data_IF_453622050975
#
_entry.id   IF_453622050975
#
_cell.length_a   1.000
_cell.length_b   1.000
_cell.length_c   1.000
_cell.angle_alpha   90.00
_cell.angle_beta   90.00
_cell.angle_gamma   90.00
#
_symmetry.space_group_name_H-M   'P 1'
#
loop_
_entity.id
_entity.type
_entity.pdbx_description
1 polymer ?
#
# COMPACT_ATOMS: atom_id res chain seq x y z
N UNK A 1 8.08 3.13 2.36
CA UNK A 1 9.15 2.06 2.12
C UNK A 1 9.71 1.31 0.93
N UNK A 2 10.53 1.69 0.11
CA UNK A 2 10.28 0.81 -1.25
C UNK A 2 10.70 -0.75 -0.92
N UNK A 3 9.32 -1.66 -0.67
CA UNK A 3 10.25 -2.78 -0.68
C UNK A 3 10.62 -3.53 -2.51
N UNK A 4 11.77 -3.91 -2.78
CA UNK A 4 11.76 -4.69 -3.78
C UNK A 4 11.42 -5.66 -3.75
N UNK A 5 10.22 -6.37 -4.33
CA UNK A 5 9.68 -7.66 -4.50
C UNK A 5 10.56 -8.77 -5.63
N UNK A 6 11.66 -8.05 -6.04
CA UNK A 6 12.51 -9.16 -6.32
C UNK A 6 13.93 -9.35 -5.67
N UNK A 7 14.28 -8.55 -4.61
CA UNK A 7 15.38 -8.58 -3.77
C UNK A 7 15.05 -8.97 -2.45
N UNK A 8 14.16 -8.93 -1.80
CA UNK A 8 13.58 -9.01 -0.31
C UNK A 8 14.38 -8.39 1.09
N UNK A 9 15.27 -6.85 0.35
CA UNK A 9 15.87 -6.37 1.53
C UNK A 9 15.24 -5.59 1.61
N UNK A 10 14.76 -4.60 2.93
CA UNK A 10 13.79 -3.57 3.40
C UNK A 10 14.83 -2.59 3.30
N UNK A 11 14.36 -1.89 2.49
CA UNK A 11 15.21 -0.60 1.79
C UNK A 11 15.21 0.24 2.64
N UNK A 12 15.18 -0.09 4.38
CA UNK A 12 14.61 1.02 5.27
C UNK A 12 16.36 2.08 5.28
N UNK A 13 17.53 1.27 4.84
CA UNK A 13 18.62 1.97 5.18
C UNK A 13 18.93 3.28 4.20
N UNK A 14 18.46 3.17 2.88
CA UNK A 14 18.65 4.05 1.94
C UNK A 14 17.54 5.12 2.79
N UNK A 15 16.09 4.58 3.28
CA UNK A 15 14.68 5.47 3.94
C UNK A 15 15.51 6.69 4.59
N UNK A 16 16.58 6.23 5.67
CA UNK A 16 16.66 6.83 6.43
C UNK A 16 18.29 7.79 6.01
N UNK A 17 18.61 7.34 5.16
CA UNK A 17 19.93 7.89 4.65
C UNK A 17 19.20 9.25 3.93
N UNK A 18 18.14 8.97 3.16
CA UNK A 18 17.48 9.87 2.02
C UNK A 18 17.41 11.36 2.87
N UNK A 19 16.20 10.45 4.26
CA UNK A 19 15.51 11.41 5.20
C UNK A 19 17.14 12.50 5.91
N UNK A 20 17.84 11.70 6.09
CA UNK A 20 18.74 12.68 6.88
C UNK A 20 19.59 13.69 5.50
N UNK A 21 19.67 13.17 4.84
CA UNK A 21 20.03 13.99 3.60
C UNK A 21 18.93 15.09 3.53
N UNK A 22 17.77 14.73 3.04
CA UNK A 22 16.79 16.04 3.00
C UNK A 22 16.80 16.77 4.00
N UNK A 23 16.58 16.28 5.33
CA UNK A 23 17.02 17.20 6.84
C UNK A 23 18.22 18.04 6.88
N UNK A 24 19.42 17.83 5.87
CA UNK A 24 20.64 18.81 6.15
C UNK A 24 20.59 19.62 4.92
N UNK A 25 19.42 19.25 3.82
CA UNK A 25 19.07 20.94 2.86
C UNK A 25 17.87 21.61 3.95
N UNK A 26 17.38 21.10 4.72
CA UNK A 26 16.69 22.03 5.57
C UNK A 26 15.01 21.55 5.01
N UNK A 27 15.00 20.18 4.29
CA UNK A 27 13.78 19.98 3.64
C UNK A 27 13.01 18.94 4.78
N UNK A 28 11.26 18.68 4.61
CA UNK A 28 10.83 17.69 5.58
C UNK A 28 11.02 16.55 4.95
N UNK A 29 11.28 15.48 6.04
CA UNK A 29 10.90 14.14 6.25
C UNK A 29 10.41 13.89 4.87
N UNK A 30 10.38 12.69 3.78
CA UNK A 30 9.45 12.70 3.23
C UNK A 30 8.12 11.51 2.93
N UNK A 31 7.05 12.13 1.73
CA UNK A 31 5.81 11.59 2.12
C UNK A 31 5.42 12.01 2.99
N UNK A 32 3.54 12.04 3.33
CA UNK A 32 2.02 12.49 4.32
C UNK A 32 2.83 12.00 5.30
N UNK A 33 2.29 12.34 6.48
CA UNK A 33 3.06 11.49 7.51
C UNK A 33 1.86 10.68 8.15
N UNK A 34 0.17 10.62 7.73
CA UNK A 34 -1.05 9.83 7.69
C UNK A 34 -0.46 8.92 6.65
N UNK A 35 -0.27 9.42 5.79
CA UNK A 35 -0.02 8.16 4.83
C UNK A 35 1.54 7.03 4.97
N UNK A 36 2.34 7.70 5.80
CA UNK A 36 3.40 6.79 6.50
C UNK A 36 2.72 6.04 7.51
N UNK A 37 1.72 6.62 8.59
CA UNK A 37 1.54 5.94 9.80
C UNK A 37 0.31 4.44 8.98
N UNK A 38 0.02 4.83 8.18
CA UNK A 38 -0.94 3.76 7.61
C UNK A 38 -0.21 2.89 6.86
N UNK A 39 0.98 3.03 6.27
CA UNK A 39 1.40 2.44 5.44
C UNK A 39 2.36 1.24 6.43
N UNK A 40 2.42 1.44 7.86
CA UNK A 40 3.03 1.25 8.90
C UNK A 40 2.03 0.47 9.32
N UNK A 41 1.14 0.79 9.77
CA UNK A 41 -0.39 0.14 10.36
C UNK A 41 -0.26 -1.42 9.39
N UNK A 42 -0.72 -1.09 7.89
CA UNK A 42 -0.89 -2.34 6.74
C UNK A 42 0.36 -2.89 7.17
N UNK A 43 1.65 -2.77 7.43
CA UNK A 43 2.91 -3.64 7.13
C UNK A 43 2.56 -4.71 8.27
N UNK A 44 2.47 -4.07 9.50
CA UNK A 44 2.50 -4.72 10.64
C UNK A 44 0.75 -5.76 10.94
N UNK A 45 -0.17 -5.14 9.78
CA UNK A 45 -1.15 -6.22 9.63
C UNK A 45 -0.97 -7.19 9.04
N UNK A 46 -0.48 -7.01 7.85
CA UNK A 46 -0.19 -7.99 6.93
C UNK A 46 0.94 -9.07 7.56
N UNK A 47 1.82 -8.67 8.29
CA UNK A 47 2.99 -9.27 8.75
C UNK A 47 2.62 -10.15 10.17
N UNK A 48 1.64 -9.82 10.56
CA UNK A 48 0.30 -10.33 11.58
C UNK A 48 -0.22 -11.86 10.96
N UNK A 49 -1.12 -11.29 9.58
CA UNK A 49 -1.59 -12.74 9.33
C UNK A 49 -0.98 -13.50 8.79
N UNK A 50 -0.01 -12.83 7.77
CA UNK A 50 1.46 -14.12 7.42
C UNK A 50 2.24 -14.67 8.29
N UNK A 51 2.57 -14.36 9.62
CA UNK A 51 2.90 -14.84 10.64
C UNK A 51 2.21 -16.06 11.18
N UNK A 52 0.42 -15.53 11.76
CA UNK A 52 -0.43 -17.06 11.93
C UNK A 52 -0.58 -17.80 10.93
N UNK A 53 -0.55 -17.42 9.70
CA UNK A 53 -0.58 -18.45 8.59
C UNK A 53 0.54 -19.55 8.23
N UNK A 54 1.85 -19.06 9.01
CA UNK A 54 3.06 -19.58 8.62
C UNK A 54 3.16 -20.81 10.47
N UNK A 55 2.50 -19.99 11.11
CA UNK A 55 2.36 -21.08 12.49
C UNK A 55 1.62 -22.11 12.60
N UNK A 56 0.42 -21.83 11.51
CA UNK A 56 -0.72 -22.77 11.61
C UNK A 56 -0.24 -23.67 10.76
N UNK A 57 0.30 -23.68 9.45
CA UNK A 57 1.74 -24.69 8.71
C UNK A 57 2.38 -25.28 9.81
N UNK A 58 3.17 -25.10 10.46
CA UNK A 58 3.85 -24.86 11.07
C UNK A 58 3.79 -26.44 12.14
N UNK A 59 2.46 -25.95 12.50
CA UNK A 59 2.08 -27.06 13.52
C UNK A 59 0.99 -27.85 12.82
N UNK A 60 0.69 -27.97 11.55
CA UNK A 60 0.13 -29.06 11.24
C UNK A 60 1.36 -30.35 10.60
N UNK A 61 2.24 -29.51 9.73
CA UNK A 61 3.86 -30.47 10.03
C UNK A 61 4.26 -30.98 10.99
N UNK A 62 4.20 -29.89 12.29
CA UNK A 62 4.33 -30.96 13.54
C UNK A 62 3.32 -32.02 14.28
N UNK A 63 2.18 -31.90 14.09
CA UNK A 63 1.10 -32.92 13.99
C UNK A 63 0.88 -33.90 13.04
N UNK A 64 1.39 -34.17 12.28
CA UNK A 64 0.94 -34.99 10.58
C UNK A 64 2.35 -35.03 10.02
N UNK A 65 3.52 -34.48 10.47
CA UNK A 65 4.48 -34.83 9.56
C UNK A 65 4.93 -33.89 7.81
N UNK A 66 5.82 -34.05 7.26
CA UNK A 66 5.93 -32.94 6.39
C UNK A 66 4.67 -33.43 5.27
N UNK A 67 4.58 -34.59 4.78
CA UNK A 67 3.46 -35.01 3.96
C UNK A 67 2.29 -35.23 4.33
N UNK A 68 2.09 -34.28 5.00
CA UNK A 68 0.43 -33.99 5.86
C UNK A 68 -0.46 -33.91 4.80
N UNK A 69 -0.44 -32.93 3.37
CA UNK A 69 -0.42 -32.80 2.50
C UNK A 69 -1.25 -34.04 2.00
N UNK A 70 -0.29 -34.86 1.70
CA UNK A 70 -0.99 -36.19 0.98
C UNK A 70 -1.41 -37.32 1.85
N UNK A 71 -1.36 -37.15 3.11
CA UNK A 71 -1.36 -38.46 4.34
C UNK A 71 -3.21 -38.24 5.16
N UNK A 72 -3.01 -36.73 5.25
CA UNK A 72 -4.59 -35.79 5.38
C UNK A 72 -4.86 -35.07 4.85
N UNK A 73 -5.10 -34.95 3.28
CA UNK A 73 -5.64 -34.10 2.99
C UNK A 73 -6.87 -33.07 3.03
N UNK A 74 -7.66 -33.57 4.13
CA UNK A 74 -8.80 -32.95 4.66
C UNK A 74 -8.16 -31.78 5.40
N UNK A 75 -6.80 -31.99 6.23
CA UNK A 75 -6.12 -31.25 7.28
C UNK A 75 -5.70 -29.68 6.00
N UNK A 76 -5.20 -29.72 5.06
CA UNK A 76 -4.25 -29.12 4.08
C UNK A 76 -5.78 -28.48 3.57
N UNK A 77 -7.07 -28.73 3.39
CA UNK A 77 -8.23 -28.19 2.41
C UNK A 77 -8.55 -27.59 3.49
N UNK A 78 -8.81 -27.67 4.74
CA UNK A 78 -9.59 -27.04 5.75
C UNK A 78 -7.94 -25.73 5.86
N UNK A 79 -7.24 -25.40 6.09
CA UNK A 79 -6.03 -24.65 5.86
C UNK A 79 -5.99 -23.70 4.85
N UNK A 80 -5.87 -24.54 3.84
CA UNK A 80 -6.29 -23.84 2.59
C UNK A 80 -7.28 -22.58 2.37
N UNK A 81 -8.13 -23.06 2.75
CA UNK A 81 -9.89 -22.45 2.87
C UNK A 81 -9.27 -21.01 3.49
N UNK A 82 -8.91 -21.15 4.93
CA UNK A 82 -8.50 -20.37 6.01
C UNK A 82 -7.95 -19.46 5.56
N UNK A 83 -6.56 -19.74 4.60
CA UNK A 83 -5.49 -18.88 3.88
C UNK A 83 -6.45 -18.12 3.08
N UNK A 84 -7.64 -18.76 2.47
CA UNK A 84 -8.39 -17.82 1.17
C UNK A 84 -9.00 -16.36 2.02
N UNK A 85 -9.73 -17.14 3.16
CA UNK A 85 -10.09 -16.13 4.24
C UNK A 85 -10.21 -14.91 4.45
N UNK A 86 -8.39 -15.46 4.80
CA UNK A 86 -7.59 -14.26 5.61
C UNK A 86 -7.07 -13.48 4.40
N UNK A 87 -6.92 -14.56 3.39
CA UNK A 87 -6.44 -13.12 1.83
C UNK A 87 -7.54 -12.08 1.60
N UNK A 88 -8.91 -12.93 2.02
CA UNK A 88 -9.98 -11.97 1.06
C UNK A 88 -10.46 -10.84 2.88
N UNK A 89 -9.99 -11.37 3.64
CA UNK A 89 -10.06 -10.05 4.88
C UNK A 89 -9.05 -9.44 4.74
N UNK A 90 -7.62 -9.50 3.91
CA UNK A 90 -7.09 -8.22 3.86
C UNK A 90 -7.19 -7.28 3.00
N UNK A 91 -7.77 -7.67 1.82
CA UNK A 91 -8.11 -6.98 0.73
C UNK A 91 -9.63 -6.02 1.09
N UNK A 92 -10.53 -6.83 1.42
CA UNK A 92 -11.41 -6.24 1.90
C UNK A 92 -11.18 -4.78 2.88
N UNK A 93 -10.87 -5.07 4.18
CA UNK A 93 -9.82 -4.15 4.89
C UNK A 93 -8.81 -3.32 3.77
N UNK A 94 -8.23 -3.46 3.19
CA UNK A 94 -7.40 -2.80 2.44
C UNK A 94 -8.44 -1.74 1.51
N UNK A 95 -9.36 -2.24 0.93
CA UNK A 95 -10.00 -1.39 -0.41
C UNK A 95 -10.93 -0.40 0.44
N UNK A 96 -11.38 -1.30 1.49
CA UNK A 96 -11.98 0.02 2.49
C UNK A 96 -11.10 1.42 2.94
N UNK A 97 -10.00 1.03 3.32
CA UNK A 97 -8.82 1.93 3.70
C UNK A 97 -8.19 2.98 2.38
N UNK A 98 -7.97 2.22 1.64
CA UNK A 98 -8.24 3.48 0.46
C UNK A 98 -8.78 3.97 -0.18
N UNK A 99 -10.55 3.55 -0.26
CA UNK A 99 -11.87 4.63 -0.69
C UNK A 99 -11.32 5.91 0.75
N UNK A 100 -11.39 5.63 1.84
CA UNK A 100 -10.89 6.40 2.64
C UNK A 100 -9.79 7.56 2.66
N UNK A 101 -8.45 6.93 2.39
CA UNK A 101 -7.53 8.04 1.46
C UNK A 101 -7.87 8.67 0.49
N UNK A 102 -8.44 7.69 -0.68
CA UNK A 102 -9.40 8.94 -2.00
C UNK A 102 -10.20 10.10 -0.91
N UNK A 103 -10.83 9.78 -0.33
CA UNK A 103 -12.39 10.42 0.03
C UNK A 103 -11.77 11.94 1.39
N UNK A 104 -10.35 11.60 2.01
CA UNK A 104 -9.64 12.31 2.65
C UNK A 104 -8.85 12.89 2.21
N UNK A 105 -7.51 12.35 1.26
CA UNK A 105 -6.54 13.01 0.38
C UNK A 105 -5.08 13.08 1.44
N UNK A 106 -4.56 13.92 1.13
CA UNK A 106 -3.33 13.75 2.12
C UNK A 106 -3.37 15.24 3.25
N UNK A 107 -2.95 15.16 4.09
CA UNK A 107 -3.16 15.41 5.71
C UNK A 107 -2.47 16.89 5.70
N UNK A 108 -1.39 16.64 4.25
CA UNK A 108 -0.81 18.38 4.58
C UNK A 108 -0.42 18.90 3.28
N UNK A 109 0.42 19.69 3.37
CA UNK A 109 0.63 20.52 2.05
C UNK A 109 1.62 19.52 1.47
N UNK A 110 1.45 18.89 0.20
CA UNK A 110 2.14 18.22 -0.31
C UNK A 110 3.64 18.96 -1.39
N UNK A 111 3.40 19.76 -1.11
CA UNK A 111 4.74 20.70 -1.89
C UNK A 111 6.19 20.62 -0.61
N UNK A 112 7.32 19.82 -1.06
CA UNK A 112 8.34 19.63 0.09
C UNK A 112 8.88 20.91 0.75
N UNK A 113 9.10 22.11 0.02
CA UNK A 113 9.67 23.16 0.64
C UNK A 113 8.35 24.13 1.83
N UNK A 114 7.04 23.41 1.62
CA UNK A 114 6.29 24.63 2.37
C UNK A 114 6.63 24.57 3.87
N UNK A 115 6.62 25.99 3.78
CA UNK A 115 6.72 26.59 5.87
C UNK A 115 5.66 26.00 7.03
N UNK A 116 4.92 26.24 6.19
CA UNK A 116 3.12 25.82 6.71
C UNK A 116 2.38 24.58 6.61
N UNK A 117 3.06 23.71 6.22
CA UNK A 117 2.39 21.61 5.64
C UNK A 117 1.15 21.54 6.36
N UNK A 118 0.70 21.90 7.78
CA UNK A 118 -0.80 22.18 8.40
C UNK A 118 -1.42 23.20 8.30
N UNK A 119 -1.57 23.53 6.93
CA UNK A 119 -2.52 24.72 7.08
C UNK A 119 -3.90 24.76 7.48
N UNK A 120 -4.69 25.29 7.77
CA UNK A 120 -5.89 25.11 8.00
C UNK A 120 -7.02 24.96 7.07
N UNK A 121 -6.91 25.21 5.71
CA UNK A 121 -7.27 24.46 4.63
C UNK A 121 -6.14 24.56 3.68
N UNK A 122 -6.72 23.38 3.25
CA UNK A 122 -5.64 22.49 2.31
C UNK A 122 -6.65 22.98 0.76
N UNK A 123 -5.88 22.54 -0.66
CA UNK A 123 -6.76 22.37 -1.65
C UNK A 123 -6.18 21.42 -2.39
N UNK A 124 -7.15 20.77 -3.17
CA UNK A 124 -7.00 19.16 -3.64
C UNK A 124 -6.69 19.16 -5.02
N UNK A 125 -5.71 18.53 -5.38
CA UNK A 125 -5.26 18.46 -7.05
C UNK A 125 -6.75 18.24 -7.59
N UNK A 126 -7.07 18.87 -8.79
CA UNK A 126 -8.62 18.57 -9.25
C UNK A 126 -8.17 17.35 -10.71
N UNK A 127 -6.74 16.81 -10.95
CA UNK A 127 -6.57 15.70 -11.40
C UNK A 127 -6.93 14.17 -10.24
N UNK A 128 -6.16 14.21 -9.33
CA UNK A 128 -5.97 12.92 -8.83
C UNK A 128 -6.85 12.90 -7.32
N UNK A 129 -7.71 13.82 -7.11
CA UNK A 129 -8.37 14.20 -5.87
C UNK A 129 -7.19 13.94 -4.30
N UNK A 130 -6.67 13.13 -4.48
CA UNK A 130 -5.61 13.16 -3.57
C UNK A 130 -4.42 14.09 -3.02
N UNK A 131 -3.48 14.43 -3.52
CA UNK A 131 -2.34 15.55 -3.24
C UNK A 131 -3.49 16.79 -2.67
N UNK A 132 -2.97 17.23 -1.82
CA UNK A 132 -3.25 18.39 -1.28
C UNK A 132 -2.09 19.90 -1.41
N UNK A 133 -2.68 20.91 -1.12
CA UNK A 133 -1.80 22.03 -1.04
C UNK A 133 -2.56 23.33 -0.46
N UNK A 134 -1.76 24.33 0.09
CA UNK A 134 -1.92 25.37 0.89
C UNK A 134 -2.37 26.46 -0.22
N UNK A 135 -1.37 26.19 -1.34
CA UNK A 135 -1.18 27.38 -2.34
C UNK A 135 -1.37 27.02 -3.82
N UNK A 136 -2.29 27.83 -4.55
CA UNK A 136 -1.88 27.22 -6.24
C UNK A 136 -0.25 27.66 -6.66
N UNK A 137 0.61 27.82 -5.53
CA UNK A 137 1.75 28.24 -6.13
C UNK A 137 2.49 27.11 -6.11
N UNK A 138 2.25 26.31 -4.48
CA UNK A 138 2.84 25.28 -4.36
C UNK A 138 2.67 23.98 -5.33
N UNK A 139 1.52 23.94 -5.76
CA UNK A 139 0.71 22.62 -6.50
C UNK A 139 1.27 22.86 -8.12
N UNK A 140 1.56 24.25 -8.63
CA UNK A 140 2.30 24.49 -10.12
C UNK A 140 3.94 23.85 -9.32
N UNK A 141 4.36 24.41 -8.21
CA UNK A 141 5.98 24.22 -8.28
C UNK A 141 5.95 22.40 -8.06
N UNK A 142 5.08 21.77 -6.88
CA UNK A 142 5.13 20.48 -7.23
C UNK A 142 5.03 19.82 -8.40
N UNK A 143 4.38 20.24 -8.93
CA UNK A 143 3.65 19.40 -10.55
C UNK A 143 4.70 19.67 -11.27
N UNK A 144 6.06 20.71 -11.33
CA UNK A 144 7.22 20.56 -12.43
C UNK A 144 7.91 19.45 -11.80
N UNK A 145 8.05 19.08 -10.64
CA UNK A 145 9.28 18.57 -10.01
C UNK A 145 8.30 16.98 -9.57
N UNK A 146 7.53 16.48 -8.87
CA UNK A 146 7.83 15.14 -8.65
C UNK A 146 6.01 14.90 -9.00
N UNK A 147 5.15 15.95 -8.79
CA UNK A 147 3.69 15.31 -8.74
C UNK A 147 2.80 15.34 -9.62
N UNK A 148 3.71 15.62 -11.11
CA UNK A 148 3.14 15.42 -12.05
C UNK A 148 2.84 13.99 -12.50
N UNK A 149 4.25 13.03 -12.09
CA UNK A 149 4.68 11.61 -12.69
C UNK A 149 3.81 11.01 -11.41
N UNK A 150 3.48 11.12 -10.21
CA UNK A 150 2.78 10.58 -9.46
C UNK A 150 1.37 10.61 -9.47
N UNK A 151 0.90 12.04 -9.93
CA UNK A 151 -0.84 11.94 -10.36
C UNK A 151 -1.31 10.81 -11.72
N UNK A 152 -2.54 10.24 -10.67
CA UNK A 152 -3.34 9.46 -11.05
C UNK A 152 -3.83 9.93 -12.42
N UNK A 153 -4.16 11.42 -12.87
CA UNK A 153 -5.07 11.74 -13.81
C UNK A 153 -3.83 11.33 -15.03
N UNK A 154 -2.60 11.59 -14.95
CA UNK A 154 -1.72 11.27 -16.08
C UNK A 154 -1.68 9.42 -16.31
N UNK A 155 -1.80 8.86 -15.36
CA UNK A 155 -2.10 7.03 -15.78
C UNK A 155 -2.81 7.02 -16.91
N UNK A 156 -2.32 6.45 -18.28
CA UNK A 156 -2.85 5.60 -19.33
C UNK A 156 -4.29 5.15 -19.21
N UNK A 157 -5.08 5.38 -19.63
CA UNK A 157 -6.78 4.91 -19.71
C UNK A 157 -6.13 3.03 -19.76
N UNK A 158 -5.50 2.30 -20.35
CA UNK A 158 -5.62 1.11 -20.45
C UNK A 158 -4.83 0.65 -19.00
N UNK A 159 -4.23 1.16 -18.39
CA UNK A 159 -3.69 0.79 -16.77
C UNK A 159 -4.60 1.07 -16.11
N UNK A 160 -5.77 1.79 -15.81
CA UNK A 160 -6.88 2.54 -15.46
C UNK A 160 -8.14 1.75 -15.49
N UNK A 161 -8.48 0.81 -16.83
CA UNK A 161 -9.49 -0.53 -17.19
C UNK A 161 -8.77 -1.36 -16.77
N UNK A 162 -7.37 -1.63 -16.47
CA UNK A 162 -7.02 -3.11 -15.73
C UNK A 162 -7.53 -2.98 -14.46
N UNK A 163 -6.62 -1.73 -13.92
CA UNK A 163 -6.86 -1.85 -12.47
C UNK A 163 -8.49 -2.00 -11.95
N UNK A 164 -9.30 -1.25 -12.64
CA UNK A 164 -10.89 -1.15 -12.49
C UNK A 164 -11.45 -2.78 -12.54
N UNK A 165 -10.91 -3.83 -13.91
CA UNK A 165 -11.23 -4.85 -13.96
C UNK A 165 -10.91 -5.78 -13.09
N UNK A 166 -9.61 -5.68 -12.53
CA UNK A 166 -9.47 -6.38 -11.30
C UNK A 166 -9.96 -6.04 -10.02
N UNK A 167 -10.21 -4.93 -9.70
CA UNK A 167 -11.22 -4.39 -8.23
C UNK A 167 -12.27 -5.13 -9.03
N UNK A 168 -13.45 -5.61 -9.56
CA UNK A 168 -14.52 -5.66 -10.06
C UNK A 168 -14.40 -7.38 -10.18
N UNK A 169 -13.36 -8.04 -10.57
CA UNK A 169 -13.16 -9.30 -10.21
C UNK A 169 -13.06 -9.80 -8.78
N UNK A 170 -12.17 -8.86 -8.06
CA UNK A 170 -11.90 -9.35 -6.94
C UNK A 170 -13.59 -8.69 -5.66
N UNK A 171 -14.20 -8.18 -6.36
CA UNK A 171 -15.77 -7.58 -5.07
C UNK A 171 -16.70 -8.69 -5.82
N UNK A 172 -16.53 -9.63 -7.29
CA UNK A 172 -17.00 -10.51 -7.79
C UNK A 172 -16.75 -12.18 -6.89
N UNK A 173 -15.65 -11.89 -5.93
CA UNK A 173 -14.98 -13.00 -5.70
C UNK A 173 -14.47 -14.07 -6.39
N UNK A 174 -14.07 -13.70 -7.16
CA UNK A 174 -13.12 -14.28 -8.41
C UNK A 174 -11.54 -14.22 -8.12
N UNK A 175 -11.29 -14.51 -7.44
CA UNK A 175 -9.59 -14.74 -6.89
C UNK A 175 -9.07 -15.89 -7.93
N UNK A 176 -9.32 -16.54 -8.50
CA UNK A 176 -8.61 -17.74 -9.00
C UNK A 176 -7.84 -17.71 -10.30
N UNK A 177 -7.34 -16.63 -10.89
CA UNK A 177 -6.09 -15.62 -11.68
C UNK A 177 -5.64 -14.94 -11.41
N UNK A 178 -4.34 -15.08 -11.38
CA UNK A 178 -3.22 -14.66 -10.90
C UNK A 178 -2.59 -14.90 -12.41
N UNK A 179 -2.50 -13.96 -13.70
CA UNK A 179 -2.29 -14.27 -15.00
C UNK A 179 -0.72 -14.62 -14.72
N UNK A 180 0.29 -14.95 -14.74
CA UNK A 180 1.54 -14.84 -14.77
C UNK A 180 2.18 -14.69 -15.85
N UNK A 181 1.62 -14.01 -16.57
CA UNK A 181 2.16 -13.24 -17.98
C UNK A 181 3.99 -12.90 -17.87
#
# INVERSE_FOLDING_TARGET
MLYCHICEESNKFLQEEVNAERSALGLRVGGDPMFNEKADKWMEFINAKQMEGRLKNDLLIQKYGKDFTKTHPEHWQKFACESKDQEREINDEFLKDVQATFDDGASQCCYYACDKPDADKLFRCAGCGIAKYCSKAHQKSDWGWEHKGECTSQVPQFIRDEIEEDRNRNLAGNYDVIDRR
#
